data_IF_135820486498
#
_entry.id   IF_135820486498
#
_cell.length_a   1.000
_cell.length_b   1.000
_cell.length_c   1.000
_cell.angle_alpha   90.00
_cell.angle_beta   90.00
_cell.angle_gamma   90.00
#
_symmetry.space_group_name_H-M   'P 1'
#
loop_
_entity.id
_entity.type
_entity.pdbx_description
1 polymer ?
#
# COMPACT_ATOMS: atom_id res chain seq x y z
N UNK A 1 14.68 49.59 -13.06
CA UNK A 1 14.09 48.32 -13.42
C UNK A 1 14.92 47.28 -13.00
N UNK A 2 14.92 47.07 -12.03
CA UNK A 2 16.54 46.09 -11.40
C UNK A 2 16.22 44.64 -11.78
N UNK A 3 16.91 43.64 -12.11
CA UNK A 3 16.68 42.70 -12.31
C UNK A 3 17.45 41.80 -11.02
N UNK A 4 16.84 40.78 -10.23
CA UNK A 4 17.08 40.33 -9.06
C UNK A 4 18.06 39.38 -9.91
N UNK A 5 19.65 39.47 -9.54
CA UNK A 5 20.13 38.06 -9.67
C UNK A 5 20.15 37.65 -8.63
N UNK A 6 19.44 36.56 -8.85
CA UNK A 6 19.05 35.53 -7.80
C UNK A 6 20.33 34.33 -7.74
N UNK A 7 21.31 34.50 -6.51
CA UNK A 7 22.45 34.09 -6.21
C UNK A 7 22.61 32.57 -6.97
N UNK A 8 23.51 31.93 -7.40
CA UNK A 8 23.94 30.78 -7.73
C UNK A 8 23.91 29.82 -6.47
N UNK A 9 24.06 30.88 -5.07
CA UNK A 9 24.12 29.42 -4.36
C UNK A 9 22.63 29.32 -3.26
N UNK A 10 21.87 30.47 -3.91
CA UNK A 10 20.47 30.23 -3.42
C UNK A 10 19.36 28.95 -4.83
N UNK A 11 19.91 28.63 -6.16
CA UNK A 11 19.68 27.89 -6.89
C UNK A 11 19.96 26.38 -6.23
N UNK A 12 21.12 26.31 -6.03
CA UNK A 12 21.41 25.08 -5.47
C UNK A 12 21.06 24.90 -3.87
N UNK A 13 20.77 25.66 -3.06
CA UNK A 13 19.80 25.27 -2.17
C UNK A 13 18.06 25.06 -2.24
N UNK A 14 18.21 25.28 -2.99
CA UNK A 14 16.44 25.33 -3.86
C UNK A 14 16.50 23.92 -4.81
N UNK A 15 17.40 23.65 -4.95
CA UNK A 15 17.94 22.02 -5.68
C UNK A 15 17.90 20.79 -4.85
N UNK A 16 18.50 21.52 -3.38
CA UNK A 16 19.45 20.15 -2.86
C UNK A 16 18.00 20.34 -2.03
N UNK A 17 16.93 21.24 -1.32
CA UNK A 17 15.76 21.09 -0.48
C UNK A 17 15.26 20.48 -1.75
N UNK A 18 14.73 20.51 -3.12
CA UNK A 18 14.16 19.65 -3.60
C UNK A 18 14.64 17.98 -3.76
N UNK A 19 15.27 17.94 -4.38
CA UNK A 19 16.09 16.59 -3.73
C UNK A 19 15.51 15.70 -2.51
N UNK A 20 16.10 16.32 -1.30
CA UNK A 20 15.71 16.04 -0.34
C UNK A 20 14.54 15.29 0.25
N UNK A 21 13.18 16.72 -0.38
CA UNK A 21 12.22 16.49 -0.16
C UNK A 21 11.50 15.14 -1.41
N UNK A 22 12.07 15.10 -2.62
CA UNK A 22 11.82 14.12 -3.16
C UNK A 22 12.29 12.71 -2.93
N UNK A 23 13.74 13.06 -2.43
CA UNK A 23 14.06 11.73 -1.42
C UNK A 23 13.97 11.22 -0.08
N UNK A 24 13.04 11.79 0.58
CA UNK A 24 12.10 11.45 1.61
C UNK A 24 10.75 10.94 1.19
N UNK A 25 10.04 11.95 0.28
CA UNK A 25 8.84 11.25 -0.65
C UNK A 25 9.05 9.53 -0.63
N UNK A 26 10.39 9.50 -2.05
CA UNK A 26 10.36 8.47 -2.20
C UNK A 26 10.49 7.01 -0.79
N UNK A 27 11.54 7.62 -0.31
CA UNK A 27 11.84 6.62 1.32
C UNK A 27 10.85 6.43 2.16
N UNK A 28 10.04 7.45 1.82
CA UNK A 28 8.48 7.14 2.55
C UNK A 28 7.49 6.66 2.30
N UNK A 29 7.49 6.43 0.45
CA UNK A 29 6.45 5.51 -0.42
C UNK A 29 7.07 4.22 -0.12
N UNK A 30 8.70 4.01 -0.29
CA UNK A 30 8.83 2.89 -0.42
C UNK A 30 9.04 1.75 1.14
N UNK A 31 9.13 2.73 2.48
CA UNK A 31 9.04 2.13 3.72
C UNK A 31 7.08 1.68 3.31
N UNK A 32 6.22 2.99 3.58
CA UNK A 32 4.82 2.49 3.24
C UNK A 32 4.55 1.23 2.76
N UNK A 33 5.18 1.38 1.17
CA UNK A 33 4.91 -0.21 0.38
C UNK A 33 5.64 -1.28 1.14
N UNK A 34 6.46 -1.34 1.53
CA UNK A 34 6.87 -2.30 2.73
C UNK A 34 6.02 -3.15 4.11
N UNK A 35 5.51 -1.38 4.91
CA UNK A 35 4.47 -2.10 5.64
C UNK A 35 3.45 -2.39 4.57
N UNK A 36 2.56 -2.18 3.70
CA UNK A 36 1.26 -2.24 2.96
C UNK A 36 1.56 -3.86 2.66
N UNK A 37 2.81 -4.16 2.43
CA UNK A 37 3.27 -5.69 1.72
C UNK A 37 3.03 -6.59 3.17
N UNK A 38 2.88 -5.59 4.75
CA UNK A 38 2.54 -6.88 5.66
C UNK A 38 0.90 -6.32 6.00
N UNK A 39 0.58 -4.96 5.77
CA UNK A 39 -0.98 -4.77 6.23
C UNK A 39 -2.04 -4.87 4.72
N UNK A 40 -2.34 -6.36 4.80
CA UNK A 40 -3.47 -7.18 4.23
C UNK A 40 -4.63 -5.86 4.72
N UNK A 41 -5.43 -5.93 3.58
CA UNK A 41 -6.76 -4.81 3.06
C UNK A 41 -7.66 -5.08 3.67
N UNK A 42 -7.45 -5.17 5.36
CA UNK A 42 -9.00 -4.92 6.39
C UNK A 42 -8.50 -4.44 7.53
N UNK A 43 -7.15 -4.66 7.93
CA UNK A 43 -6.60 -4.69 9.52
C UNK A 43 -6.57 -3.09 9.39
N UNK A 44 -6.34 -2.59 8.42
CA UNK A 44 -5.90 -1.55 8.02
C UNK A 44 -7.05 0.12 8.65
N UNK A 45 -8.53 -0.36 7.93
CA UNK A 45 -9.40 0.04 7.98
C UNK A 45 -10.23 0.21 9.34
N UNK A 46 -10.55 -0.85 10.40
CA UNK A 46 -10.87 -0.26 11.58
C UNK A 46 -9.79 0.21 12.39
N UNK A 47 -8.69 -0.08 12.13
CA UNK A 47 -7.48 0.61 13.41
C UNK A 47 -7.12 2.01 12.67
N UNK A 48 -7.62 2.53 11.65
CA UNK A 48 -8.00 3.80 11.04
C UNK A 48 -9.40 4.73 11.77
N UNK A 49 -10.62 3.41 11.62
CA UNK A 49 -11.72 4.28 12.44
C UNK A 49 -11.84 4.22 13.38
N UNK A 50 -11.18 3.38 14.49
CA UNK A 50 -10.58 3.83 15.98
C UNK A 50 -9.87 5.01 16.31
N UNK A 51 -9.18 5.21 15.19
CA UNK A 51 -8.02 6.64 15.16
C UNK A 51 -8.64 8.04 14.96
N UNK A 52 -9.35 7.82 14.27
CA UNK A 52 -11.42 9.08 13.82
C UNK A 52 -12.07 8.98 14.86
N UNK A 53 -12.71 7.89 15.78
CA UNK A 53 -13.16 7.75 16.61
C UNK A 53 -12.51 8.72 18.13
N UNK A 54 -11.39 8.66 18.21
CA UNK A 54 -10.50 9.21 18.91
C UNK A 54 -10.24 10.64 18.81
N UNK A 55 -10.49 11.42 17.99
CA UNK A 55 -10.38 12.81 17.35
C UNK A 55 -11.96 13.72 17.75
N UNK A 56 -12.84 13.02 18.08
CA UNK A 56 -13.79 14.04 19.02
C UNK A 56 -14.37 14.71 17.82
N UNK A 57 -14.57 14.23 16.39
CA UNK A 57 -15.20 15.08 15.62
C UNK A 57 -16.74 15.14 15.88
N UNK A 58 -16.95 16.58 15.31
CA UNK A 58 -17.94 17.37 15.31
C UNK A 58 -18.76 16.76 14.12
N UNK A 59 -20.27 17.01 13.91
CA UNK A 59 -20.70 16.39 12.72
C UNK A 59 -20.54 16.51 11.35
N UNK A 60 -20.24 17.52 11.15
CA UNK A 60 -19.06 18.43 9.96
C UNK A 60 -18.69 17.83 9.65
N UNK A 61 -17.88 17.94 10.60
CA UNK A 61 -15.89 17.13 10.21
C UNK A 61 -16.31 15.56 9.88
N UNK A 62 -16.92 14.54 10.49
CA UNK A 62 -17.51 13.61 10.35
C UNK A 62 -17.61 13.54 9.08
N UNK A 63 -19.11 14.36 8.40
CA UNK A 63 -19.33 14.04 6.93
C UNK A 63 -18.48 14.25 6.07
N UNK A 64 -17.15 15.61 6.42
CA UNK A 64 -16.73 15.80 5.17
C UNK A 64 -15.21 14.64 5.21
N UNK A 65 -14.36 14.28 6.78
CA UNK A 65 -13.85 12.87 6.77
C UNK A 65 -14.35 11.48 5.65
N UNK A 66 -15.29 11.35 6.18
CA UNK A 66 -15.97 10.45 5.12
C UNK A 66 -16.22 10.38 4.17
N UNK A 67 -16.42 11.62 3.31
CA UNK A 67 -16.49 12.22 1.95
C UNK A 67 -14.90 11.94 1.28
N UNK A 68 -13.71 12.24 2.05
CA UNK A 68 -12.25 12.26 1.88
C UNK A 68 -12.37 11.09 1.69
N UNK A 69 -12.32 10.09 2.55
CA UNK A 69 -12.12 8.57 2.99
C UNK A 69 -12.73 7.81 1.37
N UNK A 70 -13.94 7.97 1.04
CA UNK A 70 -14.60 6.92 0.26
C UNK A 70 -14.11 7.89 -1.23
N UNK A 71 -13.63 8.86 -1.15
CA UNK A 71 -13.45 9.00 -2.55
C UNK A 71 -11.50 8.51 -2.69
N UNK A 72 -10.85 8.36 -1.74
CA UNK A 72 -9.29 8.12 -1.56
C UNK A 72 -9.73 6.53 -1.64
N UNK A 73 -10.80 5.98 -1.10
CA UNK A 73 -11.18 4.38 -1.55
C UNK A 73 -11.51 4.09 -3.06
N UNK A 74 -12.39 5.08 -3.45
CA UNK A 74 -12.46 4.82 -5.20
C UNK A 74 -11.17 5.04 -6.07
N UNK A 75 -10.16 6.33 -5.46
CA UNK A 75 -9.31 6.14 -6.80
C UNK A 75 -8.01 4.84 -6.43
N UNK A 76 -8.14 4.37 -5.45
CA UNK A 76 -7.62 2.90 -4.85
C UNK A 76 -8.00 1.88 -5.49
N UNK A 77 -9.62 1.59 -5.42
CA UNK A 77 -10.05 0.83 -6.48
C UNK A 77 -10.10 0.68 -8.01
N UNK A 78 -9.84 2.13 -8.54
CA UNK A 78 -9.29 2.29 -10.12
C UNK A 78 -7.59 1.77 -9.95
N UNK A 79 -7.08 2.32 -9.55
CA UNK A 79 -5.92 1.73 -9.63
C UNK A 79 -5.32 0.98 -9.08
N UNK A 80 -6.10 -0.17 -8.58
CA UNK A 80 -6.22 -1.97 -8.22
C UNK A 80 -6.33 -2.65 -9.61
N UNK A 81 -7.43 -1.97 -10.35
CA UNK A 81 -8.04 -2.30 -11.33
C UNK A 81 -7.06 -2.50 -12.68
N UNK A 82 -5.78 -1.20 -12.69
CA UNK A 82 -5.30 -1.14 -13.68
C UNK A 82 -4.09 -2.19 -13.68
N UNK A 83 -3.49 -2.14 -12.29
CA UNK A 83 -2.49 -2.71 -11.74
C UNK A 83 -2.54 -4.32 -11.89
N UNK A 84 -3.52 -4.55 -11.26
CA UNK A 84 -3.84 -5.98 -10.95
C UNK A 84 -3.43 -7.50 -12.07
N UNK A 85 -3.74 -6.50 -13.13
CA UNK A 85 -3.96 -7.29 -14.31
C UNK A 85 -1.73 -7.91 -14.74
N UNK A 86 -1.05 -6.68 -14.73
CA UNK A 86 0.59 -6.75 -14.70
C UNK A 86 0.79 -7.16 -13.34
N UNK A 87 0.53 -6.99 -12.32
CA UNK A 87 1.17 -7.80 -11.13
C UNK A 87 0.65 -9.48 -10.99
N UNK A 88 -0.36 -9.59 -11.84
CA UNK A 88 -0.91 -11.38 -12.47
C UNK A 88 0.09 -11.78 -13.53
N UNK A 89 0.46 -11.22 -14.27
CA UNK A 89 1.05 -11.56 -15.45
C UNK A 89 2.78 -11.87 -14.54
N UNK A 90 3.36 -10.85 -14.32
CA UNK A 90 4.35 -10.67 -13.35
C UNK A 90 4.41 -12.39 -12.38
N UNK A 91 3.92 -11.98 -11.71
CA UNK A 91 3.39 -13.89 -10.84
C UNK A 91 3.45 -15.12 -12.04
N UNK A 92 2.72 -14.74 -12.96
CA UNK A 92 2.60 -16.45 -13.86
C UNK A 92 4.06 -16.56 -14.73
N UNK A 93 4.53 -15.40 -14.89
CA UNK A 93 5.97 -15.93 -15.32
C UNK A 93 7.16 -16.47 -14.79
N UNK A 94 6.82 -15.63 -13.08
CA UNK A 94 7.57 -16.55 -12.20
C UNK A 94 7.29 -17.36 -11.67
N UNK A 95 6.31 -18.14 -11.90
CA UNK A 95 5.99 -19.68 -11.45
C UNK A 95 5.89 -20.34 -12.87
N UNK A 96 6.26 -19.44 -14.00
CA UNK A 96 6.47 -20.93 -15.14
C UNK A 96 8.47 -20.81 -15.05
N UNK A 97 9.13 -19.94 -14.55
CA UNK A 97 10.41 -20.41 -14.33
C UNK A 97 10.92 -20.67 -13.22
N UNK A 98 9.89 -20.91 -11.96
CA UNK A 98 10.13 -21.92 -11.10
C UNK A 98 9.73 -23.16 -11.30
N UNK A 99 8.91 -23.86 -11.86
CA UNK A 99 8.48 -25.00 -12.97
C UNK A 99 9.38 -25.89 -13.25
N UNK A 100 10.55 -24.56 -13.98
CA UNK A 100 11.85 -25.23 -14.81
C UNK A 100 12.58 -25.52 -13.93
N UNK A 101 12.98 -25.29 -12.30
CA UNK A 101 14.35 -24.94 -11.46
C UNK A 101 13.45 -25.81 -10.57
N UNK A 102 12.51 -26.45 -10.12
CA UNK A 102 11.40 -27.31 -9.44
C UNK A 102 11.55 -28.17 -9.53
N UNK A 103 12.01 -29.30 -8.40
CA UNK A 103 10.99 -30.80 -8.80
C UNK A 103 9.41 -30.56 -8.64
N UNK A 104 8.84 -31.29 -9.08
CA UNK A 104 7.73 -31.60 -8.91
C UNK A 104 6.81 -31.74 -7.75
N UNK A 105 7.74 -32.07 -6.16
CA UNK A 105 7.63 -32.19 -4.61
C UNK A 105 7.65 -30.82 -4.66
N UNK A 106 8.76 -29.79 -4.86
CA UNK A 106 8.97 -29.16 -4.01
C UNK A 106 7.88 -27.99 -4.51
N UNK A 107 7.84 -27.83 -6.33
CA UNK A 107 6.72 -26.95 -6.33
C UNK A 107 5.55 -27.19 -5.89
N UNK A 108 4.69 -28.08 -5.42
CA UNK A 108 3.87 -28.50 -4.36
C UNK A 108 3.61 -27.67 -2.84
N UNK A 109 4.96 -27.86 -2.80
CA UNK A 109 5.50 -27.18 -1.17
C UNK A 109 5.72 -26.41 -1.58
N UNK A 110 6.13 -25.10 -2.97
CA UNK A 110 5.82 -23.38 -2.83
C UNK A 110 4.24 -23.30 -2.78
N UNK A 111 3.61 -24.16 -3.61
CA UNK A 111 1.85 -23.32 -3.93
C UNK A 111 1.69 -23.59 -2.70
N UNK A 112 1.25 -24.60 -1.70
CA UNK A 112 1.08 -24.80 -0.41
C UNK A 112 1.32 -23.90 0.39
N UNK A 113 2.97 -23.36 1.12
CA UNK A 113 3.31 -22.00 1.59
C UNK A 113 2.77 -20.85 0.61
N UNK A 114 2.85 -20.82 -0.44
CA UNK A 114 1.76 -19.48 -0.95
C UNK A 114 0.21 -19.37 -0.90
N UNK A 115 -0.17 -20.89 -0.31
CA UNK A 115 -1.39 -20.76 -0.06
C UNK A 115 -2.03 -20.21 1.60
N UNK A 116 -0.70 -21.01 2.55
CA UNK A 116 -0.95 -20.54 3.30
C UNK A 116 -0.74 -19.25 3.72
N UNK A 117 0.23 -18.16 2.97
CA UNK A 117 0.37 -16.94 3.48
C UNK A 117 -0.62 -16.04 2.87
N UNK A 118 -1.38 -16.70 1.88
CA UNK A 118 -2.61 -15.47 0.91
C UNK A 118 -3.69 -15.89 2.24
N UNK A 119 -4.17 -17.28 2.94
CA UNK A 119 -5.19 -17.72 3.60
C UNK A 119 -4.73 -16.48 5.27
N UNK A 120 -3.55 -16.30 5.35
CA UNK A 120 -3.51 -15.56 6.51
C UNK A 120 -4.02 -14.08 6.36
N UNK A 121 -3.87 -13.71 4.87
CA UNK A 121 -5.09 -12.36 4.45
C UNK A 121 -6.28 -11.99 4.78
N UNK A 122 -7.15 -13.15 4.65
CA UNK A 122 -8.33 -13.43 4.39
C UNK A 122 -8.82 -13.94 5.74
N UNK A 123 -8.63 -14.93 6.32
CA UNK A 123 -8.81 -15.64 7.36
C UNK A 123 -7.96 -14.69 8.55
N UNK A 124 -8.58 -13.44 8.98
CA UNK A 124 -8.14 -13.11 10.19
C UNK A 124 -8.61 -14.03 11.57
N UNK A 125 -8.73 -13.55 12.87
CA UNK A 125 -8.66 -14.42 13.56
C UNK A 125 -10.11 -14.73 14.23
N UNK A 126 -11.14 -14.27 13.47
CA UNK A 126 -12.35 -15.07 13.63
C UNK A 126 -12.60 -15.97 12.62
N UNK A 127 -13.14 -17.14 13.15
CA UNK A 127 -13.35 -18.31 12.61
C UNK A 127 -14.86 -17.83 12.56
N UNK A 128 -15.82 -19.05 11.91
CA UNK A 128 -17.09 -18.75 11.76
C UNK A 128 -17.45 -19.17 13.28
N UNK A 129 -18.73 -18.04 13.96
CA UNK A 129 -19.52 -18.55 15.00
C UNK A 129 -19.45 -19.76 15.22
N UNK A 130 -19.21 -20.41 16.37
CA UNK A 130 -19.64 -21.90 16.64
C UNK A 130 -20.98 -22.14 16.70
N UNK A 131 -21.79 -22.30 16.15
CA UNK A 131 -23.31 -22.89 16.66
C UNK A 131 -23.24 -23.56 17.39
N UNK A 132 -23.43 -23.37 18.66
CA UNK A 132 -24.25 -24.26 19.81
C UNK A 132 -25.82 -23.68 20.24
#
# INVERSE_FOLDING_TARGET
>A
MDKTTKSKWQIRMATALIFVLGFSAGALAFNVYQRWGRFGARAGGDRFEQMLDRLELNADQKTQVHQILDDARSQLRELRKETEPRFNEIRQQTDDRLQKVLSPEQWQQFKQERERMRGYGRRGPHGPPDER
#
